data_IF_779820188596
#
_entry.id   IF_779820188596
#
_cell.length_a   1.000
_cell.length_b   1.000
_cell.length_c   1.000
_cell.angle_alpha   90.00
_cell.angle_beta   90.00
_cell.angle_gamma   90.00
#
_symmetry.space_group_name_H-M   'P 1'
#
loop_
_entity.id
_entity.type
_entity.pdbx_description
1 polymer ?
#
# COMPACT_ATOMS: atom_id res chain seq x y z
N UNK A 1 19.08 -2.04 -11.51
CA UNK A 1 18.78 -0.92 -11.01
C UNK A 1 18.63 -0.71 -9.71
N UNK A 2 17.33 -1.64 -9.52
CA UNK A 2 16.56 -1.39 -8.28
C UNK A 2 16.89 -2.57 -7.94
N UNK A 3 17.77 -3.07 -7.37
CA UNK A 3 18.21 -4.34 -6.68
C UNK A 3 17.94 -3.97 -5.27
N UNK A 4 17.50 -4.80 -4.81
CA UNK A 4 16.88 -5.45 -3.45
C UNK A 4 16.98 -6.34 -2.25
N UNK A 5 18.80 -7.18 -3.19
CA UNK A 5 18.55 -8.18 -2.47
C UNK A 5 19.54 -7.87 -1.10
N UNK A 6 18.87 -8.61 0.06
CA UNK A 6 19.47 -8.88 1.52
C UNK A 6 18.42 -7.86 1.96
N UNK A 7 17.29 -7.03 1.04
CA UNK A 7 16.32 -6.15 2.12
C UNK A 7 14.95 -7.28 2.30
N UNK A 8 14.16 -7.14 3.64
CA UNK A 8 12.64 -7.77 3.98
C UNK A 8 11.90 -6.86 3.67
N UNK A 9 11.04 -7.19 3.17
CA UNK A 9 9.99 -6.34 2.62
C UNK A 9 8.49 -7.19 3.41
N UNK A 10 7.51 -6.22 4.17
CA UNK A 10 6.17 -6.57 4.61
C UNK A 10 5.58 -6.06 4.08
N UNK A 11 4.16 -6.76 3.26
CA UNK A 11 3.68 -6.44 2.18
C UNK A 11 2.14 -6.67 2.86
N UNK A 12 1.58 -5.73 3.25
CA UNK A 12 -0.47 -6.09 3.94
C UNK A 12 -0.82 -5.61 2.54
N UNK A 13 -2.36 -6.91 2.62
CA UNK A 13 -3.17 -6.89 1.52
C UNK A 13 -2.73 -7.56 0.03
N UNK A 14 -1.91 -8.61 0.54
CA UNK A 14 -0.74 -9.26 -0.34
C UNK A 14 -1.67 -10.37 -1.21
N UNK A 15 -2.77 -10.39 -0.42
CA UNK A 15 -3.75 -11.88 -1.55
C UNK A 15 -4.38 -11.48 -2.32
N UNK A 16 -4.25 -10.63 -3.45
CA UNK A 16 -4.66 -9.67 -4.55
C UNK A 16 -4.25 -8.91 -5.12
N UNK A 17 -4.59 -8.65 -6.35
CA UNK A 17 -4.46 -6.86 -7.00
C UNK A 17 -3.00 -6.59 -7.06
N UNK A 18 -3.21 -4.97 -6.35
CA UNK A 18 -2.11 -4.26 -6.12
C UNK A 18 -0.89 -4.84 -5.37
N UNK A 19 -1.58 -5.51 -4.19
CA UNK A 19 -0.75 -5.96 -2.90
C UNK A 19 0.20 -7.32 -3.51
N UNK A 20 -0.68 -8.07 -4.37
CA UNK A 20 0.05 -9.23 -5.47
C UNK A 20 1.09 -8.96 -6.37
N UNK A 21 1.05 -8.41 -7.51
CA UNK A 21 1.64 -7.68 -7.55
C UNK A 21 3.23 -7.20 -7.25
N UNK A 22 2.99 -5.95 -6.15
CA UNK A 22 4.10 -5.29 -5.07
C UNK A 22 4.90 -6.65 -4.68
N UNK A 23 4.67 -7.67 -3.89
CA UNK A 23 4.92 -8.70 -3.54
C UNK A 23 5.82 -9.00 -4.51
N UNK A 24 4.97 -9.55 -5.52
CA UNK A 24 6.04 -10.31 -6.71
C UNK A 24 6.77 -9.66 -7.12
N UNK A 25 6.80 -8.03 -7.42
CA UNK A 25 8.09 -6.98 -7.90
C UNK A 25 8.85 -7.17 -7.03
N UNK A 26 8.87 -7.15 -5.61
CA UNK A 26 10.23 -6.74 -4.65
C UNK A 26 10.68 -8.13 -4.82
N UNK A 27 10.04 -9.34 -4.79
CA UNK A 27 11.07 -10.66 -4.41
C UNK A 27 11.68 -10.67 -6.05
N UNK A 28 11.13 -10.18 -7.16
CA UNK A 28 11.81 -10.24 -8.49
C UNK A 28 13.33 -9.74 -8.40
N UNK A 29 12.88 -8.34 -7.53
CA UNK A 29 14.67 -7.73 -7.03
C UNK A 29 15.43 -8.16 -6.22
N UNK A 30 14.79 -9.37 -5.83
CA UNK A 30 15.79 -9.72 -5.16
C UNK A 30 15.16 -9.63 -3.35
N UNK A 31 13.92 -9.17 -2.78
CA UNK A 31 13.89 -8.95 -1.52
C UNK A 31 13.32 -10.32 -1.07
N UNK A 32 13.31 -10.47 0.55
CA UNK A 32 12.74 -11.39 0.50
C UNK A 32 11.57 -10.78 1.39
N UNK A 33 10.47 -11.72 1.35
CA UNK A 33 8.85 -11.47 1.27
C UNK A 33 8.54 -11.40 2.61
N UNK A 34 7.90 -10.51 3.42
CA UNK A 34 6.08 -11.61 3.93
C UNK A 34 5.22 -10.90 3.64
N UNK A 35 4.01 -11.80 3.02
CA UNK A 35 2.99 -11.64 2.64
C UNK A 35 2.10 -11.34 3.81
N UNK A 36 1.25 -10.41 3.79
CA UNK A 36 0.04 -10.55 4.76
C UNK A 36 -1.30 -10.29 4.67
N UNK A 37 -2.00 -11.18 4.72
CA UNK A 37 -3.75 -10.39 4.47
C UNK A 37 -4.57 -11.84 5.32
N UNK A 38 -6.10 -11.81 5.12
CA UNK A 38 -6.94 -12.38 5.97
C UNK A 38 -6.91 -13.66 5.62
N UNK A 39 -6.63 -13.65 4.20
CA UNK A 39 -7.27 -15.08 3.03
C UNK A 39 -5.78 -15.96 3.11
N UNK A 40 -5.70 -16.75 3.66
CA UNK A 40 -4.53 -17.44 3.94
C UNK A 40 -4.44 -18.02 2.30
N UNK A 41 -4.84 -19.27 1.73
CA UNK A 41 -5.41 -19.93 0.85
C UNK A 41 -5.10 -18.73 -0.50
N UNK A 42 -5.05 -17.64 -0.79
CA UNK A 42 -4.73 -16.81 -1.49
C UNK A 42 -3.49 -16.10 -1.18
N UNK A 43 -2.70 -15.71 0.12
CA UNK A 43 -1.41 -15.80 0.11
C UNK A 43 -0.82 -16.88 -0.30
N UNK A 44 -0.93 -18.16 -0.05
CA UNK A 44 -0.70 -19.25 -0.19
C UNK A 44 -0.17 -19.97 -2.10
N UNK A 45 -1.69 -18.90 -3.12
CA UNK A 45 -1.06 -18.70 -4.25
C UNK A 45 -0.37 -17.86 -5.19
N UNK A 46 -0.46 -16.89 -4.01
CA UNK A 46 0.52 -15.48 -4.57
C UNK A 46 1.93 -15.88 -4.35
N UNK A 47 2.15 -16.68 -3.24
CA UNK A 47 3.36 -17.33 -2.78
C UNK A 47 4.19 -18.55 -3.43
N UNK A 48 3.32 -19.33 -4.16
CA UNK A 48 3.62 -20.33 -5.38
C UNK A 48 4.89 -19.16 -6.60
N UNK A 49 3.84 -17.88 -6.89
CA UNK A 49 4.25 -17.09 -8.09
C UNK A 49 5.53 -16.56 -7.46
N UNK A 50 6.20 -16.79 -6.52
CA UNK A 50 7.57 -15.77 -5.76
C UNK A 50 8.75 -16.99 -5.82
N UNK A 51 9.34 -16.87 -6.22
CA UNK A 51 11.30 -17.08 -6.69
C UNK A 51 11.91 -16.58 -5.44
N UNK A 52 12.22 -17.16 -4.23
CA UNK A 52 13.37 -17.01 -3.29
C UNK A 52 12.59 -17.11 -2.07
N UNK A 53 12.68 -16.57 -0.55
CA UNK A 53 12.49 -16.50 0.58
C UNK A 53 11.05 -15.63 0.79
N UNK A 54 10.34 -15.92 1.41
CA UNK A 54 8.86 -15.91 1.50
C UNK A 54 8.60 -16.45 2.13
N UNK A 55 7.43 -15.73 3.54
CA UNK A 55 6.59 -15.90 4.16
C UNK A 55 5.18 -15.42 4.38
N UNK A 56 4.48 -16.12 4.68
CA UNK A 56 2.73 -15.93 5.28
C UNK A 56 2.48 -15.50 6.59
N UNK A 57 2.20 -14.52 6.61
CA UNK A 57 1.51 -14.19 7.89
C UNK A 57 0.45 -13.27 7.78
N UNK A 58 -0.77 -14.19 8.21
CA UNK A 58 -2.28 -13.73 8.04
C UNK A 58 -2.04 -13.08 9.01
N UNK A 59 -3.51 -11.62 9.21
CA UNK A 59 -3.57 -10.82 9.71
C UNK A 59 -4.94 -9.91 9.43
N UNK A 60 -5.82 -9.89 10.56
CA UNK A 60 -6.88 -8.86 10.13
C UNK A 60 -6.91 -7.90 10.70
N UNK A 61 -6.70 -6.57 9.81
CA UNK A 61 -6.43 -5.43 9.94
C UNK A 61 -7.88 -4.89 10.44
N UNK A 62 -8.74 -4.98 10.80
CA UNK A 62 -9.94 -4.48 12.13
C UNK A 62 -9.65 -5.38 12.99
N UNK A 63 -8.96 -6.07 13.54
CA UNK A 63 -8.62 -6.67 14.90
C UNK A 63 -6.95 -5.86 15.38
N UNK A 64 -7.20 -4.92 16.13
CA UNK A 64 -6.20 -4.12 16.49
C UNK A 64 -4.78 -5.02 17.39
N UNK A 65 -5.15 -6.19 18.23
CA UNK A 65 -4.27 -6.92 18.49
C UNK A 65 -3.47 -7.57 17.42
N UNK A 66 -4.09 -7.92 16.70
CA UNK A 66 -3.61 -8.88 15.28
C UNK A 66 -2.39 -7.81 14.63
N UNK A 67 -3.20 -6.57 14.24
CA UNK A 67 -2.05 -5.59 13.73
C UNK A 67 -0.84 -5.43 14.63
N UNK A 68 -0.96 -5.12 15.65
CA UNK A 68 0.40 -4.77 16.92
C UNK A 68 1.19 -6.27 16.42
N UNK A 69 0.65 -7.27 16.27
CA UNK A 69 1.60 -8.73 16.77
C UNK A 69 2.09 -8.97 15.29
N UNK A 70 1.55 -8.10 14.07
CA UNK A 70 2.29 -8.37 12.84
C UNK A 70 3.99 -8.28 12.73
N UNK A 71 4.12 -6.99 12.85
CA UNK A 71 5.73 -6.55 12.38
C UNK A 71 6.34 -7.31 13.46
N UNK A 72 6.39 -7.70 14.78
CA UNK A 72 6.96 -8.35 15.25
C UNK A 72 7.18 -9.86 15.26
N UNK A 73 6.05 -10.50 14.24
CA UNK A 73 6.17 -11.70 13.36
C UNK A 73 6.84 -11.73 12.26
N UNK A 74 7.10 -11.01 11.54
CA UNK A 74 7.64 -10.29 10.39
C UNK A 74 9.22 -10.45 10.71
N UNK A 75 9.65 -9.51 11.67
CA UNK A 75 10.90 -9.57 12.77
C UNK A 75 11.29 -10.60 12.97
N UNK A 76 10.95 -11.53 13.55
CA UNK A 76 11.12 -12.96 14.18
C UNK A 76 11.54 -14.07 12.89
N UNK A 77 10.32 -13.83 11.54
CA UNK A 77 10.84 -14.88 10.74
C UNK A 77 11.51 -14.46 9.38
N UNK A 78 11.96 -12.81 9.22
CA UNK A 78 13.20 -12.56 8.50
C UNK A 78 14.21 -11.98 9.08
N UNK A 79 13.96 -11.72 10.38
CA UNK A 79 15.07 -11.10 11.36
C UNK A 79 15.18 -9.23 11.18
N UNK A 80 14.06 -8.78 10.79
CA UNK A 80 13.54 -7.33 10.80
C UNK A 80 12.87 -7.09 9.55
N UNK A 81 12.54 -5.90 9.15
CA UNK A 81 11.76 -5.13 8.42
C UNK A 81 12.11 -4.07 8.07
N UNK A 82 12.51 -4.05 6.39
CA UNK A 82 13.29 -3.12 6.05
C UNK A 82 12.72 -2.21 4.84
N UNK A 83 11.64 -2.84 4.20
CA UNK A 83 10.65 -2.36 3.50
C UNK A 83 9.03 -2.53 4.24
N UNK A 84 8.55 -1.81 4.60
CA UNK A 84 6.59 -1.52 4.45
C UNK A 84 5.91 -0.98 3.70
N UNK A 85 5.14 -2.15 2.99
CA UNK A 85 4.06 -1.78 2.26
C UNK A 85 2.48 -1.85 2.64
N UNK A 86 1.71 -0.46 3.33
CA UNK A 86 0.54 -0.25 3.73
C UNK A 86 -0.24 -0.16 2.72
N UNK A 87 -0.62 -1.31 1.85
CA UNK A 87 -1.28 -1.64 0.90
C UNK A 87 -2.78 -2.05 1.24
N UNK A 88 -3.16 -2.73 1.63
CA UNK A 88 -4.26 -3.42 2.35
C UNK A 88 -4.97 -2.05 2.58
N UNK A 89 -6.65 -2.40 2.16
CA UNK A 89 -7.05 -1.36 2.19
C UNK A 89 -9.02 -1.49 1.86
N UNK A 90 -9.88 -1.02 2.31
CA UNK A 90 -11.53 -1.19 1.62
C UNK A 90 -11.76 -0.18 1.69
N UNK A 91 -13.23 -0.35 1.05
CA UNK A 91 -14.18 1.13 0.93
C UNK A 91 -15.10 0.42 1.46
N UNK A 92 -16.06 1.44 1.65
CA UNK A 92 -17.76 1.61 2.36
C UNK A 92 -18.62 2.39 1.76
N UNK A 93 -18.76 2.51 0.76
CA UNK A 93 -19.54 3.63 -0.47
C UNK A 93 -20.92 3.84 0.20
N UNK A 94 -20.97 5.22 0.73
CA UNK A 94 -22.49 5.98 0.87
C UNK A 94 -22.61 7.23 0.68
N UNK A 95 -23.64 7.74 0.24
CA UNK A 95 -23.52 9.30 0.18
C UNK A 95 -23.62 9.55 1.74
N UNK A 96 -22.66 11.44 1.51
CA UNK A 96 -22.64 11.44 2.85
C UNK A 96 -23.19 11.57 4.07
N UNK A 97 -24.90 12.18 3.85
CA UNK A 97 -25.89 12.93 4.18
C UNK A 97 -26.16 10.70 5.31
N UNK A 98 -25.96 9.92 4.57
CA UNK A 98 -26.69 8.27 4.62
C UNK A 98 -26.13 7.71 5.54
N UNK A 99 -24.31 8.21 5.20
CA UNK A 99 -23.09 7.29 5.70
C UNK A 99 -23.29 7.25 6.95
N UNK A 100 -22.94 5.63 7.27
CA UNK A 100 -22.71 5.42 9.03
C UNK A 100 -21.75 5.61 9.84
N UNK A 101 -21.88 5.27 10.85
CA UNK A 101 -20.89 5.94 11.84
C UNK A 101 -20.02 4.63 11.57
N UNK A 102 -20.46 3.75 12.14
CA UNK A 102 -19.17 2.21 11.32
C UNK A 102 -19.22 2.01 10.12
N UNK A 103 -19.91 2.44 9.02
CA UNK A 103 -18.62 2.73 7.29
C UNK A 103 -17.48 3.58 7.76
N UNK A 104 -17.40 4.83 8.33
CA UNK A 104 -16.88 5.87 8.67
C UNK A 104 -15.70 4.91 9.46
N UNK A 105 -15.86 4.21 10.33
CA UNK A 105 -14.75 3.62 11.82
C UNK A 105 -14.13 2.55 11.00
N UNK A 106 -14.85 1.91 10.21
CA UNK A 106 -14.32 0.70 9.70
C UNK A 106 -13.15 0.96 8.66
N UNK A 107 -13.67 2.10 7.51
CA UNK A 107 -12.64 2.55 6.67
C UNK A 107 -11.41 3.34 7.29
N UNK A 108 -11.84 4.14 8.18
CA UNK A 108 -10.69 4.59 8.82
C UNK A 108 -9.63 3.42 9.96
N UNK A 109 -10.21 2.75 9.86
CA UNK A 109 -9.76 1.67 11.06
C UNK A 109 -9.04 0.68 10.39
N UNK A 110 -9.18 0.36 9.19
CA UNK A 110 -8.23 -0.12 8.20
C UNK A 110 -7.49 0.44 7.07
N UNK A 111 -7.52 1.48 6.93
CA UNK A 111 -7.22 2.08 6.08
C UNK A 111 -5.77 3.16 6.09
N UNK A 112 -6.32 3.59 7.85
CA UNK A 112 -5.71 4.67 8.57
C UNK A 112 -4.95 4.57 9.57
N UNK A 113 -5.75 3.80 10.38
CA UNK A 113 -5.20 3.42 11.95
C UNK A 113 -4.31 1.84 11.93
N UNK A 114 -4.61 1.19 11.28
CA UNK A 114 -3.92 0.14 10.99
C UNK A 114 -2.22 0.23 10.35
N UNK A 115 -2.26 1.35 9.21
CA UNK A 115 -1.27 1.50 8.70
C UNK A 115 -0.32 2.33 9.49
N UNK A 116 -0.81 3.26 10.97
CA UNK A 116 -0.01 3.92 11.83
C UNK A 116 0.34 2.70 12.87
N UNK A 117 -0.05 1.65 13.10
CA UNK A 117 0.00 0.61 14.07
C UNK A 117 1.26 0.51 13.52
N UNK A 118 1.26 -0.32 12.33
CA UNK A 118 2.38 -1.15 11.62
C UNK A 118 3.82 -0.25 11.30
N UNK A 119 3.40 1.26 11.09
CA UNK A 119 4.58 1.71 10.80
C UNK A 119 5.53 2.28 12.16
N UNK A 120 4.32 2.64 13.23
CA UNK A 120 4.99 2.81 14.87
C UNK A 120 5.71 1.60 14.94
N UNK A 121 5.60 0.36 14.63
CA UNK A 121 6.07 -0.61 15.35
C UNK A 121 7.33 -0.92 14.80
N UNK A 122 7.24 -1.20 12.59
CA UNK A 122 8.46 -1.08 12.13
C UNK A 122 9.66 0.14 12.48
N UNK A 123 9.44 1.12 12.67
CA UNK A 123 10.57 2.53 12.74
C UNK A 123 11.37 2.20 14.09
N UNK A 124 10.86 1.50 14.82
CA UNK A 124 12.13 1.10 16.00
C UNK A 124 13.13 0.36 15.79
N UNK A 125 12.97 -1.09 14.73
CA UNK A 125 14.17 -1.37 13.72
C UNK A 125 14.44 -0.92 12.86
N UNK A 126 14.20 0.25 11.97
CA UNK A 126 14.50 0.65 11.00
C UNK A 126 15.22 2.20 11.52
N UNK A 127 15.09 2.53 12.32
CA UNK A 127 15.71 3.42 13.16
C UNK A 127 17.03 3.03 13.63
N UNK A 128 17.21 1.58 14.55
CA UNK A 128 18.28 1.06 14.66
C UNK A 128 19.31 0.70 13.30
N UNK A 129 18.89 0.47 12.57
CA UNK A 129 19.41 0.03 11.36
C UNK A 129 19.98 1.10 10.59
N UNK A 130 19.38 2.09 10.69
CA UNK A 130 19.24 3.81 10.04
C UNK A 130 19.43 3.36 8.55
N UNK A 131 17.88 2.84 8.36
CA UNK A 131 17.59 2.36 6.80
C UNK A 131 16.25 1.92 7.18
N UNK A 132 15.39 2.26 6.33
CA UNK A 132 13.52 2.12 6.28
C UNK A 132 13.16 2.68 4.32
N UNK A 133 12.47 1.84 4.69
CA UNK A 133 11.48 2.45 3.19
C UNK A 133 9.90 1.99 3.64
N UNK A 134 9.43 2.96 4.03
CA UNK A 134 7.60 3.22 3.80
C UNK A 134 7.11 3.58 3.08
N UNK A 135 6.06 2.72 2.65
CA UNK A 135 5.33 3.23 1.52
C UNK A 135 3.56 2.85 1.57
N UNK A 136 2.76 3.71 1.71
CA UNK A 136 1.64 3.65 1.67
C UNK A 136 0.77 3.74 0.31
N UNK A 137 -0.30 2.63 -0.12
CA UNK A 137 -0.97 2.91 -1.23
C UNK A 137 -1.81 3.81 -0.94
N UNK A 138 -2.11 5.11 -1.11
CA UNK A 138 -3.56 6.18 -1.25
C UNK A 138 -3.96 5.80 -2.61
N UNK A 139 -4.83 6.78 -3.29
CA UNK A 139 -5.42 6.60 -3.93
C UNK A 139 -5.80 8.43 -4.56
N UNK A 140 -6.13 8.43 -6.08
CA UNK A 140 -6.41 9.80 -6.77
C UNK A 140 -7.54 10.15 -5.68
N UNK A 141 -8.47 9.39 -5.39
CA UNK A 141 -9.55 9.85 -4.23
C UNK A 141 -8.97 11.21 -3.28
N UNK A 142 -8.16 10.25 -2.26
CA UNK A 142 -7.32 11.03 -1.57
C UNK A 142 -7.29 12.05 -1.91
N UNK A 143 -7.15 12.70 -3.02
CA UNK A 143 -6.47 13.83 -3.53
C UNK A 143 -8.13 14.61 -3.96
N UNK A 144 -8.33 13.93 -5.31
CA UNK A 144 -9.97 14.78 -5.47
C UNK A 144 -11.22 14.86 -4.83
N UNK A 145 -10.96 14.09 -4.02
CA UNK A 145 -12.41 13.15 -3.76
C UNK A 145 -13.40 12.27 -4.54
N UNK A 146 -14.02 11.70 -4.02
CA UNK A 146 -15.11 11.19 -5.18
C UNK A 146 -16.62 11.25 -4.53
N UNK A 147 -17.63 10.94 -5.30
CA UNK A 147 -18.93 11.83 -4.34
C UNK A 147 -19.14 9.82 -4.00
N UNK A 148 -19.40 10.09 -2.26
CA UNK A 148 -20.23 8.73 -2.12
C UNK A 148 -18.66 7.99 -1.07
N UNK A 149 -17.41 8.62 -0.74
CA UNK A 149 -16.69 7.90 -0.53
C UNK A 149 -15.71 8.88 0.56
N UNK A 150 -16.68 9.45 1.24
CA UNK A 150 -16.10 10.37 2.26
C UNK A 150 -15.05 9.92 3.51
N UNK A 151 -15.61 8.66 3.71
CA UNK A 151 -14.99 7.85 4.73
C UNK A 151 -13.17 7.86 4.10
N UNK A 152 -13.65 6.81 2.42
CA UNK A 152 -12.28 6.80 1.63
C UNK A 152 -11.73 7.74 1.59
N UNK A 153 -11.79 8.52 1.33
CA UNK A 153 -10.93 9.86 1.08
C UNK A 153 -10.83 10.98 2.11
N UNK A 154 -11.12 10.66 3.06
CA UNK A 154 -10.34 11.26 4.00
C UNK A 154 -9.81 10.37 4.77
N UNK A 155 -9.84 8.93 4.76
CA UNK A 155 -8.44 8.04 5.12
C UNK A 155 -7.09 8.03 4.11
N UNK A 156 -7.04 8.16 2.69
CA UNK A 156 -6.42 7.99 2.17
C UNK A 156 -5.36 9.34 1.75
N UNK A 157 -6.53 10.82 2.35
CA UNK A 157 -5.84 11.78 2.53
C UNK A 157 -4.86 11.94 3.76
N UNK A 158 -5.36 11.08 4.60
CA UNK A 158 -4.79 11.40 6.38
C UNK A 158 -3.61 10.24 5.90
N UNK A 159 -3.53 9.23 5.51
CA UNK A 159 -2.47 8.70 5.18
C UNK A 159 -1.02 9.28 4.30
N UNK A 160 -1.47 9.88 3.68
CA UNK A 160 -0.84 11.08 2.98
C UNK A 160 -0.39 12.16 3.85
N UNK A 161 -0.59 12.68 4.81
CA UNK A 161 -0.45 13.65 5.66
C UNK A 161 0.61 13.39 6.96
N UNK A 162 -0.07 12.24 7.05
CA UNK A 162 0.74 11.21 8.66
C UNK A 162 2.37 10.96 7.66
N UNK A 163 2.07 10.57 6.79
CA UNK A 163 3.77 10.56 5.73
C UNK A 163 4.22 11.53 5.51
N UNK A 164 3.88 12.88 5.84
CA UNK A 164 4.80 13.84 5.15
C UNK A 164 5.17 13.92 6.55
N UNK A 165 4.22 14.16 7.97
CA UNK A 165 4.61 14.70 9.20
C UNK A 165 5.88 13.42 9.22
N UNK A 166 5.57 12.03 9.45
CA UNK A 166 6.52 11.23 9.65
C UNK A 166 7.96 11.31 8.98
N UNK A 167 7.71 11.76 7.63
CA UNK A 167 9.00 11.89 6.60
C UNK A 167 9.94 12.74 7.45
N UNK A 168 9.83 13.78 7.96
CA UNK A 168 10.38 14.88 9.02
C UNK A 168 11.11 14.39 9.90
N UNK A 169 10.74 13.21 10.67
CA UNK A 169 10.83 12.84 11.73
C UNK A 169 12.13 11.95 11.38
N UNK A 170 12.37 10.63 10.68
CA UNK A 170 13.09 10.40 10.25
C UNK A 170 14.23 10.32 9.07
N UNK A 171 13.70 11.24 8.27
CA UNK A 171 14.80 11.51 7.45
C UNK A 171 16.19 11.41 7.50
N UNK A 172 16.75 12.03 8.66
CA UNK A 172 17.88 11.89 9.19
C UNK A 172 18.86 10.90 9.56
N UNK A 173 17.90 9.77 9.83
CA UNK A 173 18.05 8.48 9.64
C UNK A 173 18.12 7.60 8.79
N UNK A 174 18.02 7.79 7.31
CA UNK A 174 18.39 7.15 6.45
C UNK A 174 16.52 6.26 6.42
N UNK A 175 15.84 7.16 6.64
CA UNK A 175 14.76 6.36 6.46
C UNK A 175 13.34 7.44 5.18
N UNK A 176 13.09 6.68 3.92
CA UNK A 176 12.09 7.39 3.54
C UNK A 176 10.89 6.80 3.70
N UNK A 177 9.22 7.80 3.92
CA UNK A 177 8.05 7.75 4.06
C UNK A 177 7.60 7.93 2.49
N UNK A 178 6.98 7.50 2.23
CA UNK A 178 6.32 8.40 0.55
C UNK A 178 4.78 7.32 0.42
N UNK A 179 4.13 7.99 -0.41
CA UNK A 179 2.82 7.25 -0.72
C UNK A 179 2.60 7.00 -2.18
N UNK A 180 1.95 6.72 -2.76
CA UNK A 180 1.52 6.04 -4.08
C UNK A 180 -0.05 6.14 -3.96
N UNK A 181 -0.21 7.06 -5.27
CA UNK A 181 -1.65 7.33 -5.42
C UNK A 181 -2.67 6.88 -6.85
N UNK A 182 -2.60 5.58 -6.87
CA UNK A 182 -3.16 5.04 -8.18
C UNK A 182 -4.38 5.71 -8.66
N UNK A 183 -4.63 5.82 -9.92
CA UNK A 183 -5.96 5.96 -10.48
C UNK A 183 -7.16 4.58 -10.77
N UNK A 184 -7.30 4.21 -11.87
CA UNK A 184 -8.34 3.48 -12.30
C UNK A 184 -7.58 2.43 -12.24
N UNK A 185 -7.18 1.20 -11.79
CA UNK A 185 -6.56 0.09 -12.26
C UNK A 185 -7.65 -1.05 -12.17
N UNK A 186 -6.85 -2.02 -13.38
CA UNK A 186 -7.57 -3.04 -14.24
C UNK A 186 -7.73 -4.10 -12.68
N UNK A 187 -8.56 -4.79 -12.93
CA UNK A 187 -8.66 -5.42 -11.32
C UNK A 187 -10.10 -6.17 -12.16
N UNK A 188 -10.17 -7.74 -11.43
CA UNK A 188 -11.80 -8.40 -11.59
C UNK A 188 -13.34 -7.47 -11.32
N UNK A 189 -12.81 -6.95 -10.53
CA UNK A 189 -14.41 -5.81 -10.54
C UNK A 189 -14.42 -4.60 -11.67
N UNK A 190 -12.96 -4.62 -12.00
CA UNK A 190 -13.41 -3.52 -13.59
C UNK A 190 -13.73 -4.43 -14.47
N UNK A 191 -13.42 -5.45 -14.64
CA UNK A 191 -13.73 -6.68 -15.50
C UNK A 191 -15.41 -7.15 -15.47
N UNK A 192 -16.24 -7.18 -14.52
CA UNK A 192 -17.61 -6.70 -14.79
C UNK A 192 -18.27 -5.63 -14.97
N UNK A 193 -17.68 -4.52 -15.01
CA UNK A 193 -18.07 -2.93 -15.59
C UNK A 193 -18.97 -3.44 -16.61
N UNK A 194 -19.65 -3.19 -17.41
CA UNK A 194 -20.41 -2.82 -18.60
C UNK A 194 -19.74 -1.78 -19.79
N UNK A 195 -19.64 -1.64 -20.81
CA UNK A 195 -19.25 -1.27 -21.66
C UNK A 195 -19.85 0.58 -21.43
N UNK A 196 -20.58 0.70 -21.22
CA UNK A 196 -20.67 2.45 -20.73
C UNK A 196 -20.28 3.20 -19.37
N UNK A 197 -20.02 2.06 -18.72
CA UNK A 197 -19.19 2.65 -17.04
C UNK A 197 -18.25 2.88 -17.78
N UNK A 198 -17.16 1.57 -18.39
CA UNK A 198 -16.05 1.41 -18.59
C UNK A 198 -15.57 2.61 -19.43
N UNK A 199 -16.42 3.44 -20.26
CA UNK A 199 -16.02 4.27 -21.34
C UNK A 199 -16.34 5.88 -20.08
N UNK A 200 -17.35 5.42 -18.83
CA UNK A 200 -17.32 7.26 -18.59
C UNK A 200 -16.13 6.76 -17.28
N UNK A 201 -15.51 5.75 -17.06
CA UNK A 201 -14.54 5.91 -16.60
C UNK A 201 -13.21 6.05 -17.14
N UNK A 202 -12.74 5.96 -18.42
CA UNK A 202 -11.63 6.04 -19.28
C UNK A 202 -11.72 7.64 -19.96
N UNK A 203 -12.94 7.98 -19.81
CA UNK A 203 -12.96 9.52 -20.21
C UNK A 203 -12.44 10.48 -18.81
N UNK A 204 -12.22 9.94 -17.51
CA UNK A 204 -11.87 10.63 -16.49
C UNK A 204 -10.21 10.24 -16.19
N UNK A 205 -9.69 9.66 -17.46
CA UNK A 205 -7.97 8.97 -17.80
C UNK A 205 -7.91 9.50 -18.92
N UNK A 206 -6.58 10.96 -18.87
CA UNK A 206 -5.94 11.32 -19.58
C UNK A 206 -5.26 10.32 -20.79
N UNK A 207 -4.51 9.32 -20.35
CA UNK A 207 -3.60 8.05 -20.73
C UNK A 207 -5.08 7.75 -21.83
N UNK A 208 -6.24 7.54 -21.49
CA UNK A 208 -7.17 6.73 -22.28
C UNK A 208 -7.38 5.25 -22.11
N UNK A 209 -6.49 4.47 -20.68
CA UNK A 209 -6.84 3.21 -20.25
C UNK A 209 -6.58 3.31 -18.97
N UNK A 210 -6.85 2.10 -18.11
CA UNK A 210 -6.73 1.92 -16.60
C UNK A 210 -5.36 1.52 -16.87
N UNK A 211 -4.34 1.99 -15.64
CA UNK A 211 -3.99 1.14 -14.87
C UNK A 211 -3.71 -0.14 -15.12
N UNK A 212 -2.54 -1.04 -14.70
CA UNK A 212 -2.02 -2.47 -14.13
C UNK A 212 -1.42 -2.20 -12.66
N UNK A 213 -1.72 -3.29 -12.17
CA UNK A 213 -1.39 -3.65 -10.70
C UNK A 213 0.69 -3.47 -10.64
N UNK A 214 0.94 -3.85 -11.80
CA UNK A 214 2.17 -4.06 -12.10
C UNK A 214 2.60 -2.63 -12.54
N UNK A 215 2.44 -1.67 -13.22
CA UNK A 215 2.50 -0.31 -13.30
C UNK A 215 2.89 0.46 -11.47
N UNK A 216 1.72 0.01 -10.71
CA UNK A 216 2.06 0.92 -9.39
C UNK A 216 2.97 -0.51 -8.97
N UNK A 217 3.36 -1.53 -8.82
CA UNK A 217 4.06 -2.24 -8.62
C UNK A 217 5.81 -1.94 -9.03
N UNK A 218 6.03 -1.30 -10.04
CA UNK A 218 7.34 -0.62 -10.29
C UNK A 218 7.18 0.43 -9.63
N UNK A 219 6.29 1.60 -9.44
CA UNK A 219 6.81 3.12 -8.67
C UNK A 219 7.18 2.34 -6.98
N UNK A 220 6.35 1.41 -6.72
CA UNK A 220 6.48 0.09 -5.36
C UNK A 220 8.31 -0.14 -5.03
N UNK A 221 8.72 -0.69 -5.92
CA UNK A 221 9.86 -1.03 -6.52
C UNK A 221 10.63 0.12 -6.50
N UNK A 222 10.90 0.99 -6.88
CA UNK A 222 11.53 2.29 -7.47
C UNK A 222 11.55 2.87 -5.76
N UNK A 223 10.69 3.32 -5.01
CA UNK A 223 10.72 3.89 -3.88
C UNK A 223 10.89 2.99 -2.76
N UNK A 224 11.44 1.59 -2.99
CA UNK A 224 11.73 0.78 -2.18
C UNK A 224 13.28 0.68 -2.12
N UNK A 225 13.90 1.57 -3.11
CA UNK A 225 15.37 0.97 -3.99
C UNK A 225 16.66 1.87 -3.36
N UNK A 226 17.76 2.14 -3.35
CA UNK A 226 18.39 3.53 -3.17
C UNK A 226 18.61 4.40 -4.16
N UNK A 227 17.96 4.23 -5.22
CA UNK A 227 17.85 5.37 -6.28
C UNK A 227 16.48 6.39 -5.68
N UNK A 228 15.95 5.62 -4.94
CA UNK A 228 14.72 6.74 -4.14
C UNK A 228 15.10 7.41 -2.74
N UNK A 229 16.73 7.05 -2.60
CA UNK A 229 16.92 7.60 -0.80
C UNK A 229 16.62 8.65 -0.44
N UNK A 230 16.80 9.99 -1.91
CA UNK A 230 16.32 11.34 -1.92
C UNK A 230 14.91 12.21 -1.52
N UNK A 231 13.88 10.82 -1.31
CA UNK A 231 12.67 11.01 -1.98
C UNK A 231 11.94 10.98 -1.22
N UNK A 232 11.23 11.34 -0.02
CA UNK A 232 10.62 11.45 1.35
C UNK A 232 9.50 12.77 1.54
N UNK A 233 8.15 11.93 2.23
CA UNK A 233 7.26 13.10 2.03
C UNK A 233 6.78 13.32 0.97
N UNK A 234 6.40 12.55 -0.55
CA UNK A 234 6.22 12.88 -1.19
C UNK A 234 5.10 11.72 -1.89
N UNK A 235 4.20 12.28 -2.92
CA UNK A 235 2.71 11.28 -3.32
C UNK A 235 3.20 11.46 -4.54
N UNK A 236 3.40 10.02 -5.12
CA UNK A 236 3.62 8.99 -6.45
C UNK A 236 2.74 8.93 -7.04
N UNK A 237 2.06 10.19 -8.04
CA UNK A 237 0.54 9.97 -9.08
C UNK A 237 1.12 8.61 -9.89
N UNK A 238 0.37 7.73 -9.72
CA UNK A 238 0.32 6.67 -10.99
C UNK A 238 -0.91 6.35 -11.09
N UNK A 239 -1.52 7.48 -12.00
CA UNK A 239 -3.00 7.34 -12.41
C UNK A 239 -3.33 8.11 -13.58
N UNK A 240 -2.57 7.77 -14.61
CA UNK A 240 -3.03 8.01 -16.06
C UNK A 240 -2.92 9.63 -16.71
N UNK A 241 -2.26 10.34 -15.58
CA UNK A 241 -3.14 11.98 -15.43
C UNK A 241 -4.45 12.55 -14.82
N UNK A 242 -4.99 11.72 -14.41
CA UNK A 242 -6.24 12.20 -13.44
C UNK A 242 -5.63 13.05 -12.39
N UNK A 243 -4.55 13.09 -12.05
CA UNK A 243 -4.54 14.30 -11.00
C UNK A 243 -2.65 14.82 -11.75
N UNK A 244 -2.61 15.50 -11.48
CA UNK A 244 -1.36 16.62 -11.68
C UNK A 244 -1.00 17.19 -10.82
N UNK A 245 -0.19 17.07 -9.66
CA UNK A 245 -0.10 17.97 -8.97
C UNK A 245 1.32 17.81 -8.43
#
# INVERSE_FOLDING_TARGET
MFDLSGKRALVTGASGGIGSAIAKALAAQGAEVALSGTRVGALEEVAKGISGKKHILPCNLSDLDSVERLVPQAEEAMGGVDILINNAGMTRDNLFMRMKDEEWDDVLKINLTAPFHLTRSAIKGMMKQRFGRIIGISSVVGVMGNPGQGNYAASKAGLAGMSKSLAYEVASRGITVNTIAPGFIASAMTDELNEKQQETILQKVPAGRLGTAEEVAAAAVFLSSEGAAYITGHTLNVNGGMVMI
#
